data_IF_674154881760
#
_entry.id   IF_674154881760
#
_cell.length_a   1.000
_cell.length_b   1.000
_cell.length_c   1.000
_cell.angle_alpha   90.00
_cell.angle_beta   90.00
_cell.angle_gamma   90.00
#
_symmetry.space_group_name_H-M   'P 1'
#
loop_
_entity.id
_entity.type
_entity.pdbx_description
1 polymer ?
#
# COMPACT_ATOMS: atom_id res chain seq x y z
N UNK A 1 -19.97 0.40 17.02
CA UNK A 1 -20.12 -0.46 15.84
C UNK A 1 -19.17 -0.45 15.19
N UNK A 2 -18.14 -1.02 15.21
CA UNK A 2 -16.63 -0.38 14.15
C UNK A 2 -17.36 -1.80 13.71
N UNK A 3 -17.54 -3.36 14.25
CA UNK A 3 -17.12 -4.34 13.49
C UNK A 3 -18.58 -5.17 13.61
N UNK A 4 -19.68 -4.27 13.76
CA UNK A 4 -21.06 -5.42 13.48
C UNK A 4 -21.20 -6.42 12.78
N UNK A 5 -20.46 -6.41 11.48
CA UNK A 5 -20.78 -7.58 10.46
C UNK A 5 -19.53 -7.85 10.26
N UNK A 6 -18.78 -9.14 10.15
CA UNK A 6 -17.53 -9.76 9.93
C UNK A 6 -17.45 -9.53 8.36
N UNK A 7 -18.29 -9.03 6.94
CA UNK A 7 -17.89 -8.45 5.58
C UNK A 7 -17.35 -7.04 5.99
N UNK A 8 -17.99 -6.26 6.75
CA UNK A 8 -17.19 -5.25 7.40
C UNK A 8 -15.64 -5.08 7.58
N UNK A 9 -15.30 -6.12 8.20
CA UNK A 9 -13.77 -6.73 8.54
C UNK A 9 -12.70 -6.80 7.41
N UNK A 10 -13.52 -7.65 6.75
CA UNK A 10 -13.09 -8.24 5.29
C UNK A 10 -13.10 -6.63 4.19
N UNK A 11 -13.88 -6.21 4.26
CA UNK A 11 -13.80 -5.00 3.00
C UNK A 11 -12.85 -3.79 3.96
N UNK A 12 -12.55 -3.50 4.76
CA UNK A 12 -11.35 -2.77 5.34
C UNK A 12 -9.77 -3.70 5.12
N UNK A 13 -10.41 -4.79 5.29
CA UNK A 13 -8.84 -5.40 5.44
C UNK A 13 -8.27 -5.78 3.86
N UNK A 14 -9.34 -5.71 2.80
CA UNK A 14 -8.96 -5.57 1.78
C UNK A 14 -8.54 -4.36 0.91
N UNK A 15 -9.35 -3.41 1.37
CA UNK A 15 -9.13 -2.12 0.80
C UNK A 15 -7.76 -1.21 1.76
N UNK A 16 -7.48 -1.39 2.72
CA UNK A 16 -5.92 -1.61 2.93
C UNK A 16 -5.36 -2.23 2.48
N UNK A 17 -5.20 -3.36 2.31
CA UNK A 17 -4.10 -4.53 1.36
C UNK A 17 -3.62 -3.42 0.27
N UNK A 18 -4.98 -3.09 -0.52
CA UNK A 18 -5.08 -2.82 -1.82
C UNK A 18 -4.21 -1.22 -1.71
N UNK A 19 -4.45 -0.24 -0.88
CA UNK A 19 -4.42 1.09 -1.07
C UNK A 19 -3.12 0.96 -0.31
N UNK A 20 -2.39 0.30 0.71
CA UNK A 20 -1.10 -0.12 1.07
C UNK A 20 -0.16 -0.36 -0.44
N UNK A 21 -0.85 -1.12 -0.97
CA UNK A 21 0.14 -2.15 -2.54
C UNK A 21 0.74 -0.52 -3.09
N UNK A 22 -0.57 0.00 -3.62
CA UNK A 22 -1.13 1.33 -4.21
C UNK A 22 0.19 2.12 -3.84
N UNK A 23 0.25 2.31 -2.81
CA UNK A 23 1.38 3.58 -2.11
C UNK A 23 2.79 3.20 -2.27
N UNK A 24 2.77 2.15 -1.86
CA UNK A 24 4.26 1.79 -1.62
C UNK A 24 4.71 0.66 -2.80
N UNK A 25 4.33 0.18 -4.13
CA UNK A 25 4.76 -0.68 -5.14
C UNK A 25 4.28 0.08 -6.53
N UNK A 26 3.20 0.32 -6.77
CA UNK A 26 2.68 0.86 -7.72
C UNK A 26 3.61 1.80 -8.43
N UNK A 27 3.41 1.68 -9.54
CA UNK A 27 4.28 2.83 -10.70
C UNK A 27 3.60 3.77 -10.54
N UNK A 28 1.88 3.87 -10.95
CA UNK A 28 1.01 4.87 -10.58
C UNK A 28 1.32 5.96 -9.60
N UNK A 29 1.76 5.45 -8.40
CA UNK A 29 2.09 6.66 -7.18
C UNK A 29 3.71 6.80 -7.39
N UNK A 30 4.38 6.69 -8.10
CA UNK A 30 5.44 6.56 -8.15
C UNK A 30 5.67 8.36 -7.76
N UNK A 31 4.99 9.18 -7.93
CA UNK A 31 5.13 10.62 -7.69
C UNK A 31 4.69 10.63 -6.13
N UNK A 32 4.34 9.94 -5.32
CA UNK A 32 4.24 10.05 -4.09
C UNK A 32 5.63 9.69 -3.40
N UNK A 33 6.30 8.63 -3.74
CA UNK A 33 7.73 8.24 -3.40
C UNK A 33 8.72 8.99 -3.67
N UNK A 34 8.70 9.67 -5.17
CA UNK A 34 10.35 9.79 -5.35
C UNK A 34 10.51 10.94 -4.92
N UNK A 35 9.61 12.22 -4.11
CA UNK A 35 10.42 13.26 -3.01
C UNK A 35 11.00 12.88 -1.59
N UNK A 36 10.36 11.35 -1.30
CA UNK A 36 10.85 10.57 -0.02
C UNK A 36 12.08 9.62 -0.53
N UNK A 37 11.99 8.88 -1.60
CA UNK A 37 12.72 7.99 -1.77
C UNK A 37 13.43 8.11 -2.96
N UNK A 38 14.51 7.53 -2.96
CA UNK A 38 15.78 7.30 -4.61
C UNK A 38 15.52 5.97 -4.22
N UNK A 39 15.31 5.32 -5.33
CA UNK A 39 15.24 3.66 -5.76
C UNK A 39 16.64 3.90 -6.49
N UNK A 40 17.90 3.17 -6.18
CA UNK A 40 19.03 3.56 -6.69
C UNK A 40 19.02 1.83 -7.09
N UNK A 41 19.12 1.43 -8.78
CA UNK A 41 19.71 0.26 -9.41
C UNK A 41 20.96 0.26 -8.67
N UNK A 42 21.81 -0.44 -7.85
CA UNK A 42 22.78 -0.39 -7.61
C UNK A 42 23.23 -2.25 -8.95
N UNK A 43 23.94 -1.92 -9.69
CA UNK A 43 24.61 -3.14 -10.53
C UNK A 43 26.01 -3.89 -8.87
N UNK A 44 25.36 -4.82 -8.16
CA UNK A 44 26.85 -5.71 -7.95
C UNK A 44 27.97 -6.04 -9.24
N UNK A 45 29.05 -6.02 -8.24
CA UNK A 45 30.25 -6.71 -8.54
C UNK A 45 30.23 -7.97 -9.41
N UNK A 46 28.81 -8.73 -9.03
CA UNK A 46 28.57 -9.84 -9.87
C UNK A 46 27.19 -10.12 -10.98
N UNK A 47 27.33 -9.28 -11.28
CA UNK A 47 26.33 -8.52 -11.97
C UNK A 47 24.94 -8.60 -11.90
N UNK A 48 24.31 -8.88 -11.21
CA UNK A 48 23.08 -8.70 -9.90
C UNK A 48 22.51 -7.61 -9.69
N UNK A 49 21.58 -6.65 -10.27
CA UNK A 49 20.80 -5.53 -10.37
C UNK A 49 20.14 -5.72 -8.82
N UNK A 50 20.48 -5.01 -8.10
CA UNK A 50 19.74 -4.91 -6.45
C UNK A 50 19.06 -3.46 -6.25
N UNK A 51 17.98 -3.11 -6.21
CA UNK A 51 17.15 -1.84 -5.79
C UNK A 51 17.39 -1.63 -4.54
N UNK A 52 18.12 -0.74 -4.43
CA UNK A 52 18.59 -0.12 -2.78
C UNK A 52 17.57 0.86 -2.75
N UNK A 53 16.75 0.75 -1.71
CA UNK A 53 15.34 2.09 -1.32
C UNK A 53 16.87 3.22 -0.30
N UNK A 54 17.14 4.03 -0.61
CA UNK A 54 17.85 5.11 -0.06
C UNK A 54 16.76 6.14 0.22
N UNK A 55 16.04 6.63 1.33
CA UNK A 55 15.41 7.52 2.49
C UNK A 55 16.10 8.78 1.98
N UNK A 56 15.69 9.64 1.69
CA UNK A 56 15.76 10.94 0.98
C UNK A 56 15.87 12.05 2.39
N UNK A 57 16.67 13.10 2.77
CA UNK A 57 16.10 14.54 3.62
C UNK A 57 16.47 14.03 4.72
N UNK A 58 15.90 14.92 5.98
CA UNK A 58 16.27 15.37 7.48
C UNK A 58 14.84 15.17 7.90
N UNK A 59 14.74 14.38 8.80
CA UNK A 59 13.27 14.97 9.45
C UNK A 59 11.86 14.49 9.61
N UNK A 60 11.02 15.46 9.46
CA UNK A 60 10.10 14.74 8.91
C UNK A 60 10.01 14.21 7.85
N UNK A 61 10.79 14.76 6.50
CA UNK A 61 10.69 13.94 5.18
C UNK A 61 11.34 12.71 5.27
N UNK A 62 12.50 12.51 6.46
CA UNK A 62 13.11 11.31 6.63
C UNK A 62 12.39 10.65 7.21
N UNK A 63 11.57 10.42 8.00
CA UNK A 63 10.37 9.64 9.01
C UNK A 63 9.24 9.38 7.83
N UNK A 64 9.04 9.91 7.24
CA UNK A 64 8.11 9.85 5.82
C UNK A 64 8.90 8.67 4.74
N UNK A 65 9.72 9.01 4.46
CA UNK A 65 10.56 8.06 3.89
C UNK A 65 10.92 6.57 4.36
N UNK A 66 11.18 6.55 5.43
CA UNK A 66 11.26 5.52 6.52
C UNK A 66 9.28 4.31 6.65
N UNK A 67 8.41 5.64 7.05
CA UNK A 67 7.53 4.85 6.71
C UNK A 67 6.86 3.93 5.37
N UNK A 68 7.65 5.13 4.35
CA UNK A 68 7.07 4.17 2.88
C UNK A 68 8.03 3.25 2.49
N UNK A 69 8.92 2.93 3.05
CA UNK A 69 10.01 1.98 2.72
C UNK A 69 9.44 0.44 3.18
N UNK A 70 8.68 0.78 4.30
CA UNK A 70 8.25 0.14 5.52
C UNK A 70 6.44 -0.76 4.86
N UNK A 71 6.58 -1.83 4.51
CA UNK A 71 4.91 -1.91 3.84
C UNK A 71 4.39 -2.19 5.05
N UNK A 72 4.51 -2.79 6.36
CA UNK A 72 4.06 -3.02 7.42
C UNK A 72 3.58 -1.39 8.11
N UNK A 73 4.49 -0.41 8.37
CA UNK A 73 4.35 0.76 8.98
C UNK A 73 3.12 1.31 8.23
N UNK A 74 3.37 1.67 6.54
CA UNK A 74 2.04 1.94 5.88
C UNK A 74 1.02 1.44 5.95
N UNK A 75 1.00 0.10 6.20
CA UNK A 75 -0.34 -0.51 6.41
C UNK A 75 -1.00 -0.25 7.66
N UNK A 76 -0.40 0.02 8.73
CA UNK A 76 -1.03 0.58 9.85
C UNK A 76 -1.95 1.77 9.87
N UNK A 77 -0.88 2.72 9.46
CA UNK A 77 -1.38 4.14 9.34
C UNK A 77 -2.03 4.32 8.01
N UNK A 78 -2.19 3.47 7.16
CA UNK A 78 -3.34 3.15 5.91
C UNK A 78 -4.58 2.67 6.79
N UNK A 79 -4.88 2.04 7.08
CA UNK A 79 -5.91 1.15 7.96
C UNK A 79 -6.30 2.69 9.37
N UNK A 80 -5.34 2.98 10.01
CA UNK A 80 -5.87 4.48 10.61
C UNK A 80 -6.39 5.22 9.71
N UNK A 81 -5.85 5.33 8.86
CA UNK A 81 -6.68 6.85 7.81
C UNK A 81 -8.08 6.30 7.48
N UNK A 82 -8.19 5.02 6.75
CA UNK A 82 -9.15 4.63 6.75
C UNK A 82 -10.04 4.42 7.64
N UNK A 83 -9.93 3.72 8.51
CA UNK A 83 -11.02 3.72 9.99
C UNK A 83 -11.35 5.17 10.40
N UNK A 84 -10.20 6.67 10.41
CA UNK A 84 -10.91 7.68 10.59
C UNK A 84 -11.31 8.28 9.46
N UNK A 85 -11.16 7.58 8.21
CA UNK A 85 -12.33 8.86 7.46
C UNK A 85 -13.77 7.80 7.40
N UNK A 86 -13.82 6.56 7.72
CA UNK A 86 -15.36 5.82 7.68
C UNK A 86 -16.01 6.51 8.87
N UNK A 87 -15.44 6.92 10.11
CA UNK A 87 -16.05 7.99 11.29
C UNK A 87 -16.52 8.70 10.98
N UNK A 88 -15.32 9.70 9.93
CA UNK A 88 -15.57 11.62 10.00
C UNK A 88 -16.62 11.63 8.81
N UNK A 89 -16.25 10.85 7.56
CA UNK A 89 -17.13 11.03 6.34
C UNK A 89 -17.40 9.84 5.90
N UNK A 90 -18.41 8.92 6.61
CA UNK A 90 -19.16 7.58 5.69
C UNK A 90 -19.57 7.82 4.02
N UNK A 91 -20.42 8.30 3.70
CA UNK A 91 -20.66 8.71 2.52
C UNK A 91 -19.69 8.82 1.71
N UNK A 92 -18.39 9.30 1.75
CA UNK A 92 -17.42 9.23 0.84
C UNK A 92 -16.57 8.07 1.24
N UNK A 93 -16.54 7.31 2.49
CA UNK A 93 -15.62 6.24 2.94
C UNK A 93 -15.82 5.00 2.09
N UNK A 94 -17.14 4.81 2.66
CA UNK A 94 -18.17 3.67 2.13
C UNK A 94 -17.62 3.13 0.40
N UNK A 95 -18.30 3.71 -0.37
CA UNK A 95 -18.20 3.70 -1.90
C UNK A 95 -16.24 3.86 -1.83
N UNK A 96 -15.61 4.32 -1.47
CA UNK A 96 -14.09 4.64 -1.56
C UNK A 96 -13.43 3.10 -0.89
N UNK A 97 -13.72 2.40 0.05
CA UNK A 97 -13.44 1.17 0.65
C UNK A 97 -13.97 0.38 0.00
N UNK A 98 -15.21 0.20 -0.66
CA UNK A 98 -15.92 -1.22 -1.72
C UNK A 98 -15.15 -1.10 -3.23
N UNK A 99 -14.91 -0.04 -3.44
CA UNK A 99 -13.38 -0.47 -4.59
C UNK A 99 -12.47 -0.59 -4.42
N UNK A 100 -12.06 -0.27 -3.19
CA UNK A 100 -10.37 -0.52 -2.76
C UNK A 100 -10.30 -2.16 -2.54
N UNK A 101 -11.85 -2.58 -2.01
CA UNK A 101 -11.81 -4.15 -1.06
C UNK A 101 -11.92 -4.76 -2.67
N UNK A 102 -12.86 -4.42 -3.47
CA UNK A 102 -12.80 -4.88 -4.82
C UNK A 102 -11.48 -5.06 -5.75
N UNK A 103 -10.76 -4.27 -5.39
CA UNK A 103 -9.63 -4.21 -6.02
C UNK A 103 -8.60 -4.81 -5.92
N UNK A 104 -8.56 -4.81 -4.55
CA UNK A 104 -7.68 -5.65 -3.71
C UNK A 104 -7.79 -7.40 -3.99
N UNK A 105 -9.13 -7.60 -3.74
CA UNK A 105 -9.71 -9.16 -4.10
C UNK A 105 -9.31 -10.01 -5.37
N UNK A 106 -9.59 -8.49 -6.28
CA UNK A 106 -9.08 -8.87 -7.65
C UNK A 106 -7.70 -9.25 -8.16
N UNK A 107 -6.89 -8.29 -7.36
CA UNK A 107 -5.38 -8.61 -7.35
C UNK A 107 -4.99 -10.16 -6.17
N UNK A 108 -5.50 -10.37 -5.37
CA UNK A 108 -5.13 -11.72 -5.08
C UNK A 108 -6.00 -12.55 -5.93
N UNK A 109 -6.80 -12.45 -5.96
CA UNK A 109 -7.17 -13.04 -7.47
C UNK A 109 -6.52 -14.03 -8.80
N UNK A 110 -5.81 -12.72 -8.93
CA UNK A 110 -4.97 -12.19 -10.46
C UNK A 110 -3.77 -13.15 -10.13
N UNK A 111 -3.17 -13.12 -8.42
CA UNK A 111 -1.95 -13.28 -8.17
C UNK A 111 -1.92 -14.88 -7.99
N UNK A 112 -2.89 -15.52 -7.60
CA UNK A 112 -2.87 -17.01 -7.41
C UNK A 112 -3.33 -17.46 -8.80
N UNK A 113 -4.18 -17.18 -9.67
CA UNK A 113 -4.15 -17.41 -10.99
C UNK A 113 -2.64 -17.79 -11.91
N UNK A 114 -2.07 -16.78 -11.57
CA UNK A 114 -0.66 -16.47 -12.21
C UNK A 114 0.31 -17.48 -11.97
N UNK A 115 0.01 -17.44 -10.26
CA UNK A 115 0.96 -18.72 -9.43
C UNK A 115 0.47 -20.52 -10.17
N UNK A 116 -0.82 -20.61 -10.49
CA UNK A 116 -1.31 -21.92 -10.76
C UNK A 116 -1.01 -21.99 -12.52
N UNK A 117 -0.80 -20.64 -13.42
CA UNK A 117 -0.40 -20.95 -14.59
C UNK A 117 1.17 -20.62 -14.96
N UNK A 118 1.62 -20.85 -13.81
CA UNK A 118 3.30 -20.81 -14.10
C UNK A 118 3.94 -19.70 -14.15
N UNK A 119 3.62 -18.70 -14.53
CA UNK A 119 4.11 -17.37 -14.43
C UNK A 119 4.98 -16.77 -13.45
#
# INVERSE_FOLDING_TARGET
>A
MLFTSWLLFFIFALAAFRLTRLIVYDKITAFLRRPFIDELEITEPDGSVSTFTKVKGKGLRKWIGELLSCYWCTGVWVSAFLLVLYNCIPIVAEPLLALLAIAGAAAIIETITGYFMGE
#
